data_IF_603253292529
#
_entry.id   IF_603253292529
#
_cell.length_a   1.000
_cell.length_b   1.000
_cell.length_c   1.000
_cell.angle_alpha   90.00
_cell.angle_beta   90.00
_cell.angle_gamma   90.00
#
_symmetry.space_group_name_H-M   'P 1'
#
loop_
_entity.id
_entity.type
_entity.pdbx_description
1 polymer ?
#
# COMPACT_ATOMS: atom_id res chain seq x y z
N UNK A 1 1.39 53.56 -6.71
CA UNK A 1 0.55 53.77 -7.77
C UNK A 1 1.60 54.46 -9.01
N UNK A 2 3.10 55.15 -8.21
CA UNK A 2 4.50 55.42 -9.31
C UNK A 2 4.75 54.69 -10.18
N UNK A 3 4.57 53.47 -10.09
CA UNK A 3 5.16 51.82 -10.94
C UNK A 3 4.16 51.75 -12.21
N UNK A 4 2.90 51.97 -12.12
CA UNK A 4 2.00 51.70 -12.88
C UNK A 4 2.32 52.97 -14.19
N UNK A 5 2.38 54.51 -14.04
CA UNK A 5 2.62 55.05 -14.46
C UNK A 5 4.04 55.35 -15.09
N UNK A 6 4.91 54.21 -14.54
CA UNK A 6 6.34 54.39 -15.49
C UNK A 6 6.05 53.42 -16.39
N UNK A 7 5.49 52.04 -16.09
CA UNK A 7 5.39 51.57 -17.60
C UNK A 7 4.24 51.57 -18.46
N UNK A 8 2.97 52.43 -17.99
CA UNK A 8 2.45 52.96 -18.80
C UNK A 8 3.07 54.08 -19.98
N UNK A 9 3.84 54.64 -19.65
CA UNK A 9 4.82 55.45 -20.39
C UNK A 9 5.78 55.12 -21.57
N UNK A 10 6.55 53.95 -20.81
CA UNK A 10 7.31 53.18 -21.55
C UNK A 10 6.54 52.35 -22.94
N UNK A 11 5.59 51.41 -22.54
CA UNK A 11 4.58 50.64 -23.36
C UNK A 11 4.30 52.04 -24.28
N UNK A 12 3.81 53.11 -24.21
CA UNK A 12 3.55 54.24 -25.17
C UNK A 12 4.51 54.29 -26.06
N UNK A 13 5.68 54.31 -25.69
CA UNK A 13 6.99 54.56 -26.98
C UNK A 13 7.24 53.39 -27.66
N UNK A 14 6.49 52.66 -27.84
CA UNK A 14 7.02 51.10 -28.05
C UNK A 14 6.34 50.87 -29.88
N UNK A 15 6.75 50.58 -31.00
CA UNK A 15 6.54 50.35 -31.87
C UNK A 15 5.45 49.16 -31.92
N UNK A 16 4.47 49.02 -32.70
CA UNK A 16 2.99 48.40 -32.62
C UNK A 16 3.08 47.01 -32.84
N UNK A 17 4.31 46.43 -33.31
CA UNK A 17 5.00 45.20 -33.48
C UNK A 17 5.51 44.80 -32.29
N UNK A 18 6.32 45.40 -31.26
CA UNK A 18 7.16 45.30 -30.09
C UNK A 18 5.81 45.04 -29.48
N UNK A 19 4.79 46.01 -29.47
CA UNK A 19 3.58 45.89 -28.18
C UNK A 19 2.91 44.20 -28.38
N UNK A 20 2.63 43.84 -29.65
CA UNK A 20 2.35 42.89 -30.59
C UNK A 20 3.63 41.77 -29.89
N UNK A 21 4.62 41.54 -29.85
CA UNK A 21 6.01 40.63 -29.48
C UNK A 21 5.63 40.55 -27.77
N UNK A 22 5.44 41.66 -27.17
CA UNK A 22 5.20 41.71 -25.25
C UNK A 22 4.19 40.85 -25.62
N UNK A 23 2.77 41.31 -26.11
CA UNK A 23 1.45 40.28 -25.86
C UNK A 23 2.01 38.81 -26.34
N UNK A 24 2.35 38.39 -27.21
CA UNK A 24 2.70 36.91 -27.60
C UNK A 24 3.79 36.24 -26.46
N UNK A 25 4.65 36.81 -26.03
CA UNK A 25 5.48 36.34 -25.13
C UNK A 25 4.82 36.54 -23.51
N UNK A 26 3.67 37.28 -23.58
CA UNK A 26 3.22 36.83 -22.00
C UNK A 26 2.19 35.90 -22.16
N UNK A 27 1.58 35.83 -23.53
CA UNK A 27 0.73 34.39 -23.36
C UNK A 27 1.87 32.91 -23.57
N UNK A 28 2.53 33.29 -24.39
CA UNK A 28 3.76 32.10 -24.32
C UNK A 28 4.73 31.76 -23.03
N UNK A 29 4.46 32.54 -21.65
CA UNK A 29 5.00 32.68 -20.36
C UNK A 29 3.80 31.94 -19.55
N UNK A 30 2.52 32.12 -19.68
CA UNK A 30 1.08 32.07 -19.45
C UNK A 30 1.48 30.33 -19.67
N UNK A 31 1.10 30.51 -20.96
CA UNK A 31 1.19 28.56 -21.43
C UNK A 31 1.74 27.67 -20.82
N UNK A 32 3.45 28.00 -20.87
CA UNK A 32 3.93 27.34 -20.40
C UNK A 32 3.93 27.52 -18.65
N UNK A 33 3.60 28.49 -18.04
CA UNK A 33 3.52 28.02 -16.67
C UNK A 33 2.35 27.22 -16.08
N UNK A 34 1.10 27.47 -17.18
CA UNK A 34 -0.06 26.43 -16.86
C UNK A 34 0.26 25.31 -16.95
N UNK A 35 1.23 25.29 -18.18
CA UNK A 35 1.18 23.51 -18.82
C UNK A 35 2.75 22.86 -18.00
N UNK A 36 3.27 23.57 -17.19
CA UNK A 36 4.25 22.98 -15.87
C UNK A 36 3.15 22.45 -14.58
N UNK A 37 2.36 23.14 -14.62
CA UNK A 37 1.74 23.25 -13.08
C UNK A 37 0.69 21.51 -13.25
N UNK A 38 0.07 21.82 -14.52
CA UNK A 38 -0.62 20.74 -14.79
C UNK A 38 0.50 18.96 -15.22
N UNK A 39 1.33 19.39 -15.83
CA UNK A 39 2.46 18.38 -15.85
C UNK A 39 2.83 17.75 -14.68
N UNK A 40 3.31 18.78 -13.45
CA UNK A 40 3.53 18.47 -12.04
C UNK A 40 2.68 18.04 -11.70
N UNK A 41 1.01 18.20 -11.53
CA UNK A 41 -0.31 17.75 -11.03
C UNK A 41 -0.17 15.63 -11.23
N UNK A 42 0.01 15.74 -12.76
CA UNK A 42 -0.13 14.91 -12.94
C UNK A 42 0.82 13.71 -13.02
N UNK A 43 1.96 14.25 -12.62
CA UNK A 43 3.56 12.99 -12.36
C UNK A 43 2.81 12.53 -11.03
N UNK A 44 2.33 13.97 -10.00
CA UNK A 44 2.43 13.23 -8.41
C UNK A 44 0.54 12.20 -8.40
N UNK A 45 0.34 12.33 -9.43
CA UNK A 45 -0.87 11.16 -9.01
C UNK A 45 -0.65 10.51 -9.72
N UNK A 46 0.35 10.08 -10.54
CA UNK A 46 0.99 8.79 -10.83
C UNK A 46 1.74 8.15 -10.46
N UNK A 47 2.66 9.08 -9.35
CA UNK A 47 3.44 8.21 -8.51
C UNK A 47 2.40 7.98 -7.00
N UNK A 48 1.46 8.46 -6.91
CA UNK A 48 0.24 8.48 -5.94
C UNK A 48 0.02 6.55 -6.09
N UNK A 49 -0.90 6.54 -7.64
CA UNK A 49 -1.55 5.46 -7.70
C UNK A 49 -0.83 4.36 -7.94
N UNK A 50 0.92 4.35 -8.66
CA UNK A 50 1.75 3.31 -8.18
C UNK A 50 1.90 2.79 -6.71
N UNK A 51 2.25 3.61 -5.72
CA UNK A 51 2.24 3.09 -4.27
C UNK A 51 1.18 2.42 -3.78
N UNK A 52 -0.45 2.79 -4.64
CA UNK A 52 -1.36 2.28 -4.26
C UNK A 52 -1.35 0.87 -4.96
N UNK A 53 -0.82 0.97 -6.02
CA UNK A 53 -1.34 -0.65 -6.87
C UNK A 53 -0.12 -1.72 -6.03
N UNK A 54 1.00 -1.29 -5.61
CA UNK A 54 1.96 -1.76 -4.72
C UNK A 54 1.24 -2.56 -3.53
N UNK A 55 0.49 -1.52 -2.68
CA UNK A 55 0.34 -1.53 -1.08
C UNK A 55 -1.17 -2.80 -1.42
N UNK A 56 -1.85 -2.40 -2.79
CA UNK A 56 -2.93 -3.18 -2.94
C UNK A 56 -1.86 -5.07 -3.10
N UNK A 57 -1.17 -5.27 -3.70
CA UNK A 57 -0.20 -6.64 -4.29
C UNK A 57 0.14 -7.06 -3.28
N UNK A 58 0.66 -6.16 -2.08
CA UNK A 58 1.35 -6.63 -1.11
C UNK A 58 -0.07 -7.04 0.01
N UNK A 59 -0.71 -6.05 -0.02
CA UNK A 59 -1.94 -6.51 1.01
C UNK A 59 -2.48 -8.00 0.79
N UNK A 60 -2.69 -7.66 -0.32
CA UNK A 60 -3.44 -9.66 -0.91
C UNK A 60 -2.72 -11.01 -0.71
N UNK A 61 -0.90 -10.84 -0.75
CA UNK A 61 0.01 -11.62 -0.15
C UNK A 61 -0.40 -12.00 1.49
N UNK A 62 -0.35 -10.73 2.13
CA UNK A 62 -0.84 -11.07 3.44
C UNK A 62 -1.97 -11.37 3.90
N UNK A 63 -3.04 -10.62 3.44
CA UNK A 63 -4.21 -11.32 3.35
C UNK A 63 -4.77 -13.26 3.07
N UNK A 64 -3.92 -13.36 1.96
CA UNK A 64 -3.93 -14.61 1.57
C UNK A 64 -2.86 -16.05 2.91
N UNK A 65 -2.33 -15.42 3.29
CA UNK A 65 -1.18 -15.80 4.28
C UNK A 65 -1.98 -16.30 5.26
N UNK A 66 -2.99 -15.28 6.06
CA UNK A 66 -3.81 -15.13 7.14
C UNK A 66 -5.21 -15.76 7.09
N UNK A 67 -5.95 -15.88 5.84
CA UNK A 67 -6.73 -16.32 5.49
C UNK A 67 -6.58 -18.19 4.95
N UNK A 68 -5.10 -18.68 4.54
CA UNK A 68 -4.86 -20.12 4.62
C UNK A 68 -4.47 -20.90 5.79
N UNK A 69 -4.61 -19.72 6.77
CA UNK A 69 -4.88 -20.48 8.43
C UNK A 69 -6.20 -20.45 8.96
N UNK A 70 -6.93 -19.98 8.35
CA UNK A 70 -8.29 -19.88 9.09
C UNK A 70 -9.22 -20.85 7.92
N UNK A 71 -9.53 -20.66 6.97
CA UNK A 71 -10.16 -21.64 5.69
C UNK A 71 -10.28 -22.66 6.60
N UNK A 72 -11.43 -23.78 6.30
CA UNK A 72 -11.15 -25.20 6.08
C UNK A 72 -10.52 -25.33 5.34
N UNK A 73 -10.26 -27.11 5.71
CA UNK A 73 -8.98 -28.04 4.53
C UNK A 73 -10.02 -27.97 3.37
N UNK A 74 -11.39 -27.81 3.51
CA UNK A 74 -12.43 -28.54 2.47
C UNK A 74 -12.31 -27.02 1.24
N UNK A 75 -11.99 -26.11 1.67
CA UNK A 75 -11.61 -25.13 0.83
C UNK A 75 -10.56 -25.16 -0.13
N UNK A 76 -9.53 -25.68 0.03
CA UNK A 76 -8.18 -25.42 -0.31
C UNK A 76 -7.31 -24.01 -0.15
N UNK A 77 -7.12 -23.77 0.98
CA UNK A 77 -6.06 -22.75 1.17
C UNK A 77 -4.79 -22.93 0.43
N UNK A 78 -4.26 -22.08 -0.06
CA UNK A 78 -2.56 -21.41 -0.04
C UNK A 78 -1.82 -21.97 0.25
N UNK A 79 -0.74 -23.03 -0.21
CA UNK A 79 0.39 -23.44 0.69
C UNK A 79 0.56 -22.58 1.43
N UNK A 80 0.57 -23.07 2.90
CA UNK A 80 2.12 -21.92 3.28
C UNK A 80 3.33 -21.44 2.09
N UNK A 81 3.98 -22.51 1.82
CA UNK A 81 4.84 -22.24 1.34
C UNK A 81 4.97 -21.66 0.27
N UNK A 82 3.77 -21.75 -0.64
CA UNK A 82 3.31 -20.33 -1.84
C UNK A 82 3.48 -19.15 -1.40
N UNK A 83 2.56 -19.00 -0.15
CA UNK A 83 2.60 -17.99 0.34
C UNK A 83 3.59 -17.30 0.55
N UNK A 84 4.76 -18.22 1.41
CA UNK A 84 6.13 -17.59 1.85
C UNK A 84 6.66 -17.24 0.63
N UNK A 85 6.89 -17.90 -0.61
CA UNK A 85 7.49 -17.68 -1.74
C UNK A 85 7.35 -16.28 -2.60
N UNK A 86 5.31 -16.01 -2.90
CA UNK A 86 5.26 -14.62 -3.04
C UNK A 86 5.41 -13.79 -2.32
N UNK A 87 5.16 -13.83 -0.55
CA UNK A 87 5.76 -12.53 -0.14
C UNK A 87 7.11 -12.63 -0.14
N UNK A 88 8.19 -13.31 -0.46
CA UNK A 88 9.46 -13.22 -0.64
C UNK A 88 9.74 -12.10 -1.19
N UNK A 89 9.16 -12.31 -2.53
CA UNK A 89 9.08 -11.95 -3.81
C UNK A 89 8.76 -10.23 -3.65
N UNK A 90 7.31 -9.99 -3.12
CA UNK A 90 7.04 -8.67 -2.83
C UNK A 90 8.02 -7.95 -1.76
N UNK A 91 8.45 -8.49 -0.89
CA UNK A 91 9.34 -8.17 0.00
C UNK A 91 10.73 -7.73 -0.50
N UNK A 92 11.08 -8.14 -1.07
CA UNK A 92 12.32 -7.87 -2.07
C UNK A 92 12.31 -6.70 -3.09
N UNK A 93 11.04 -7.09 -3.77
CA UNK A 93 10.55 -5.78 -4.83
C UNK A 93 10.14 -4.32 -3.81
N UNK A 94 9.61 -4.01 -2.39
CA UNK A 94 8.51 -3.04 -1.98
C UNK A 94 9.15 -2.86 -0.12
N UNK A 95 9.82 -3.64 0.18
CA UNK A 95 10.17 -3.58 1.78
C UNK A 95 10.99 -2.30 1.62
N UNK A 96 11.99 -1.48 0.79
CA UNK A 96 12.48 -0.96 1.23
C UNK A 96 11.43 0.91 0.69
N UNK A 97 10.64 0.52 -0.28
CA UNK A 97 9.66 1.70 -0.62
C UNK A 97 8.47 1.86 0.67
N UNK A 98 8.58 1.05 1.33
CA UNK A 98 6.99 0.87 1.64
C UNK A 98 7.62 0.83 3.53
N UNK A 99 8.95 0.99 3.95
CA UNK A 99 9.28 0.80 4.71
C UNK A 99 8.81 -0.47 5.46
N UNK A 100 8.39 -1.71 4.87
CA UNK A 100 7.69 -2.81 5.51
C UNK A 100 8.73 -3.94 6.07
N UNK A 101 10.21 -3.68 6.02
CA UNK A 101 11.04 -5.05 6.07
C UNK A 101 11.10 -5.44 7.33
N UNK A 102 10.48 -5.01 8.81
CA UNK A 102 10.85 -5.45 9.75
C UNK A 102 9.36 -6.35 10.24
N UNK A 103 8.34 -5.40 9.46
CA UNK A 103 7.10 -6.28 10.20
C UNK A 103 6.52 -7.23 9.17
N UNK A 104 7.19 -7.47 7.78
CA UNK A 104 7.52 -8.51 6.54
C UNK A 104 8.40 -9.31 7.19
N UNK A 105 9.52 -9.19 7.99
CA UNK A 105 10.18 -10.21 8.48
C UNK A 105 9.25 -11.03 9.73
N UNK A 106 8.81 -10.23 10.72
CA UNK A 106 8.05 -10.81 11.64
C UNK A 106 6.98 -11.82 11.15
N UNK A 107 6.65 -11.34 10.15
CA UNK A 107 4.69 -11.91 9.70
C UNK A 107 5.42 -13.21 8.83
N UNK A 108 6.64 -13.23 8.12
CA UNK A 108 7.41 -14.43 7.46
C UNK A 108 7.80 -15.05 8.66
N UNK A 109 8.12 -15.08 10.23
CA UNK A 109 8.65 -15.89 10.47
C UNK A 109 7.58 -16.51 11.31
N UNK A 110 6.94 -15.67 11.30
CA UNK A 110 5.35 -16.03 12.19
C UNK A 110 4.46 -17.31 11.37
N UNK A 111 4.36 -17.15 9.97
CA UNK A 111 3.60 -18.30 9.22
C UNK A 111 4.68 -19.57 8.97
N UNK A 112 6.34 -19.17 8.81
CA UNK A 112 6.92 -20.45 9.24
C UNK A 112 6.71 -21.19 10.36
N UNK A 113 6.40 -20.58 11.65
CA UNK A 113 5.99 -21.54 12.51
C UNK A 113 5.20 -22.22 12.86
N UNK A 114 4.06 -22.37 11.60
CA UNK A 114 2.67 -22.65 11.90
C UNK A 114 3.03 -24.32 10.90
N UNK A 115 2.31 -24.92 11.27
CA UNK A 115 2.21 -26.91 10.61
C UNK A 115 1.95 -26.45 9.25
N UNK A 116 2.78 -27.41 8.46
CA UNK A 116 2.14 -27.60 6.96
C UNK A 116 3.44 -26.66 6.14
N UNK A 117 4.90 -25.92 6.76
CA UNK A 117 5.78 -25.29 6.05
C UNK A 117 6.86 -26.32 6.65
N UNK A 118 7.17 -27.31 7.15
CA UNK A 118 8.16 -28.24 7.50
C UNK A 118 7.41 -29.52 6.61
N UNK A 119 7.78 -29.95 5.70
CA UNK A 119 7.98 -31.87 5.37
C UNK A 119 7.89 -32.43 6.15
N UNK A 120 7.00 -33.41 6.79
CA UNK A 120 6.86 -33.94 8.13
C UNK A 120 8.14 -35.26 8.26
N UNK A 121 8.96 -34.47 9.18
CA UNK A 121 10.14 -35.38 9.42
C UNK A 121 9.67 -36.72 9.44
N UNK A 122 9.89 -37.97 8.90
CA UNK A 122 9.11 -39.53 9.34
C UNK A 122 9.55 -39.71 10.61
N UNK A 123 8.66 -39.30 11.85
CA UNK A 123 8.55 -39.52 13.29
C UNK A 123 8.16 -38.87 13.68
N UNK A 124 7.75 -37.19 13.16
CA UNK A 124 6.92 -36.16 14.32
C UNK A 124 5.34 -36.65 14.30
N UNK A 125 5.02 -37.03 15.76
CA UNK A 125 3.72 -37.18 16.08
C UNK A 125 2.80 -35.75 15.92
N UNK A 126 1.89 -35.99 15.15
CA UNK A 126 1.04 -35.18 14.60
C UNK A 126 0.08 -34.14 15.86
N UNK A 127 0.92 -34.47 16.90
CA UNK A 127 0.20 -34.32 18.51
C UNK A 127 0.91 -32.84 18.80
N UNK A 128 1.01 -31.61 18.23
CA UNK A 128 1.42 -30.30 18.66
C UNK A 128 0.59 -29.84 19.19
N UNK A 129 0.45 -29.72 20.76
CA UNK A 129 -0.23 -29.43 21.46
C UNK A 129 -1.39 -28.37 21.38
N UNK A 130 -2.56 -28.82 21.54
CA UNK A 130 -3.69 -27.54 20.81
C UNK A 130 -3.24 -26.30 21.35
N UNK A 131 -3.08 -26.05 22.40
CA UNK A 131 -2.62 -24.72 23.20
C UNK A 131 -1.94 -23.75 22.36
N UNK A 132 -0.70 -24.50 21.43
CA UNK A 132 0.82 -23.99 21.39
C UNK A 132 0.13 -23.49 19.79
N UNK A 133 -0.34 -24.52 19.40
CA UNK A 133 -1.40 -23.83 17.88
C UNK A 133 -1.95 -22.77 17.78
N UNK A 134 -2.88 -22.68 18.89
CA UNK A 134 -3.39 -21.27 19.11
C UNK A 134 -2.71 -20.25 19.04
N UNK A 135 -1.90 -20.03 20.49
CA UNK A 135 -0.91 -18.91 20.26
C UNK A 135 -0.18 -18.70 19.02
N UNK A 136 0.54 -19.46 18.39
CA UNK A 136 0.94 -19.07 17.11
C UNK A 136 -0.13 -18.78 16.29
N UNK A 137 -1.21 -18.97 15.90
CA UNK A 137 -2.15 -18.32 15.18
C UNK A 137 -2.60 -17.08 15.72
N UNK A 138 -2.81 -16.89 16.73
CA UNK A 138 -2.88 -15.18 17.47
C UNK A 138 -1.54 -14.56 17.32
N UNK A 139 -0.73 -14.74 17.18
CA UNK A 139 0.76 -14.06 16.88
C UNK A 139 0.67 -13.94 15.44
N UNK A 140 0.48 -14.88 14.28
CA UNK A 140 0.51 -15.06 12.96
C UNK A 140 -0.79 -13.67 12.82
N UNK A 141 -1.53 -13.62 13.32
CA UNK A 141 -3.39 -12.20 13.22
C UNK A 141 -2.50 -11.14 13.61
N UNK A 142 -1.54 -11.07 15.08
CA UNK A 142 -1.02 -10.05 15.09
C UNK A 142 -0.12 -9.31 14.33
N UNK A 143 0.96 -9.94 14.23
CA UNK A 143 1.96 -9.93 12.94
C UNK A 143 1.23 -9.38 11.41
N UNK A 144 0.42 -10.31 10.91
CA UNK A 144 -0.33 -9.70 9.68
C UNK A 144 -1.19 -8.65 9.74
N UNK A 145 -1.69 -7.73 11.34
CA UNK A 145 -2.54 -7.02 11.17
C UNK A 145 -1.44 -5.65 11.28
N UNK A 146 -0.70 -5.94 11.99
CA UNK A 146 0.54 -4.77 12.10
C UNK A 146 1.57 -4.45 10.16
N UNK A 147 1.48 -5.88 9.82
CA UNK A 147 1.88 -5.49 8.07
C UNK A 147 0.97 -4.78 7.47
N UNK A 148 -0.54 -5.15 7.42
CA UNK A 148 -1.61 -4.88 6.65
C UNK A 148 -1.61 -3.09 7.11
N UNK A 149 -1.61 -3.03 8.48
CA UNK A 149 -1.69 -1.72 8.40
C UNK A 149 -0.33 -0.44 7.77
N UNK A 150 0.64 -1.38 8.32
CA UNK A 150 2.20 -0.43 7.99
C UNK A 150 1.81 -0.73 6.16
N UNK A 151 1.78 -1.25 5.67
CA UNK A 151 1.38 -1.18 4.25
C UNK A 151 0.49 -0.14 4.13
N UNK A 152 -0.74 -0.20 4.46
CA UNK A 152 -1.98 0.93 3.80
C UNK A 152 -1.52 1.98 4.48
N UNK A 153 -0.88 2.44 5.20
CA UNK A 153 -0.24 3.64 5.83
C UNK A 153 0.80 4.27 4.82
N UNK A 154 1.87 3.21 4.36
CA UNK A 154 2.67 3.55 3.28
C UNK A 154 2.82 3.75 1.89
N UNK A 155 2.01 3.08 1.71
CA UNK A 155 1.21 2.72 0.14
C UNK A 155 -0.06 4.29 -0.46
N UNK A 156 -0.03 4.82 0.98
CA UNK A 156 -1.32 5.77 0.98
C UNK A 156 -2.75 5.77 0.72
N UNK A 157 -2.88 3.92 0.49
CA UNK A 157 -4.20 3.14 0.53
C UNK A 157 -5.34 3.77 1.51
N UNK A 158 -4.63 4.03 2.45
CA UNK A 158 -5.31 4.79 3.95
C UNK A 158 -5.84 6.09 3.94
N UNK A 159 -5.35 7.12 2.70
CA UNK A 159 -5.15 8.47 2.36
C UNK A 159 -6.13 8.38 1.17
N UNK A 160 -6.37 7.60 0.63
CA UNK A 160 -8.05 7.58 -0.62
C UNK A 160 -8.71 8.31 -0.69
N UNK A 161 -8.65 9.75 -1.16
CA UNK A 161 -9.75 10.41 -1.47
C UNK A 161 -11.13 9.91 -2.20
N UNK A 162 -10.99 8.84 -2.46
CA UNK A 162 -11.93 8.41 -3.21
C UNK A 162 -12.87 7.39 -2.46
N UNK A 163 -14.15 7.46 -2.06
CA UNK A 163 -15.02 6.88 -0.96
C UNK A 163 -15.11 5.35 -1.77
N UNK A 164 -15.57 5.04 -2.77
CA UNK A 164 -15.17 3.33 -2.88
C UNK A 164 -13.96 2.49 -2.70
N UNK A 165 -12.89 3.10 -2.92
CA UNK A 165 -11.67 2.00 -2.69
C UNK A 165 -11.36 2.61 -1.28
N UNK A 166 -11.61 3.68 -0.61
CA UNK A 166 -11.46 4.14 0.48
C UNK A 166 -12.05 2.86 1.63
N UNK A 167 -13.59 2.07 1.39
CA UNK A 167 -14.70 1.69 1.49
C UNK A 167 -13.70 0.20 1.78
N UNK A 168 -13.46 -0.69 0.66
CA UNK A 168 -12.50 -1.31 -0.15
C UNK A 168 -11.56 -1.63 0.64
N UNK A 169 -10.61 -1.00 0.85
CA UNK A 169 -9.33 -0.58 2.17
C UNK A 169 -9.65 -1.01 3.40
N UNK A 170 -10.30 0.00 3.95
CA UNK A 170 -11.26 -0.66 4.73
C UNK A 170 -11.52 -1.82 5.62
N UNK A 171 -12.28 -2.17 4.42
CA UNK A 171 -12.91 -3.68 4.83
C UNK A 171 -11.61 -4.76 4.98
N UNK A 172 -10.67 -4.50 3.97
CA UNK A 172 -9.77 -5.74 3.42
C UNK A 172 -8.37 -5.75 4.73
N UNK A 173 -8.21 -4.18 4.88
CA UNK A 173 -7.15 -3.76 5.94
C UNK A 173 -7.21 -3.32 7.11
N UNK A 174 -8.20 -3.07 7.68
CA UNK A 174 -8.58 -2.92 9.39
C UNK A 174 -9.86 -3.74 9.61
N UNK A 175 -10.92 -4.27 9.28
CA UNK A 175 -12.05 -4.49 9.37
C UNK A 175 -11.99 -6.54 9.21
N UNK A 176 -11.32 -6.63 8.04
CA UNK A 176 -11.22 -8.30 8.22
C UNK A 176 -10.18 -8.69 8.94
N UNK A 177 -8.46 -8.61 9.68
CA UNK A 177 -7.83 -8.93 10.65
C UNK A 177 -8.46 -8.75 12.02
N UNK A 178 -9.76 -8.01 12.26
CA UNK A 178 -10.05 -7.75 13.19
C UNK A 178 -11.37 -8.70 13.85
N UNK A 179 -11.82 -9.29 12.02
CA UNK A 179 -13.28 -10.12 12.28
C UNK A 179 -12.28 -11.47 12.31
N UNK A 180 -11.09 -12.12 11.90
CA UNK A 180 -10.54 -12.86 11.83
C UNK A 180 -10.21 -13.14 13.14
N UNK A 181 -9.90 -12.01 14.21
CA UNK A 181 -9.50 -12.07 15.59
C UNK A 181 -10.47 -12.60 16.39
N UNK A 182 -11.78 -11.66 16.49
CA UNK A 182 -12.78 -12.29 17.45
C UNK A 182 -12.99 -13.76 16.85
N UNK A 183 -13.32 -13.70 15.96
CA UNK A 183 -13.58 -15.32 15.46
C UNK A 183 -12.79 -16.29 16.05
N UNK A 184 -11.43 -15.84 15.67
CA UNK A 184 -10.27 -17.04 16.73
C UNK A 184 -10.50 -16.80 18.50
N UNK A 185 -10.54 -15.77 18.60
CA UNK A 185 -10.54 -15.52 20.09
C UNK A 185 -11.99 -16.53 20.59
N UNK A 186 -13.07 -16.62 19.71
CA UNK A 186 -14.43 -17.10 19.97
C UNK A 186 -14.46 -18.73 20.01
N UNK A 187 -13.50 -19.37 19.14
CA UNK A 187 -13.34 -20.47 18.90
C UNK A 187 -12.60 -20.82 20.41
N UNK A 188 -11.73 -20.60 20.87
CA UNK A 188 -10.55 -20.97 21.74
C UNK A 188 -11.51 -20.60 23.00
N UNK A 189 -12.78 -19.95 23.17
CA UNK A 189 -12.99 -20.19 24.69
C UNK A 189 -14.02 -21.64 24.23
#
# INVERSE_FOLDING_TARGET
>A
MAFMHRVSGWLGRLSVGRKLMLIYLLDLTAVIYVSSILIHEKYLAIDFTRKEIVGTTYAAVVRDGLLGQFLDASQQPPLVADVLARLAVVREAHDEQLHTGDAGQRFSTALEQLPGTASPAPGASAGGDAPSLTLRRSQLLREGRELLTTVGNQSNLILDPDLDSYYGMSLVVLRFPELLQAVHDTVVF
#
